data_IF_103894972745
#
_entry.id   IF_103894972745
#
_cell.length_a   1.000
_cell.length_b   1.000
_cell.length_c   1.000
_cell.angle_alpha   90.00
_cell.angle_beta   90.00
_cell.angle_gamma   90.00
#
_symmetry.space_group_name_H-M   'P 1'
#
loop_
_entity.id
_entity.type
_entity.pdbx_description
1 polymer ?
#
# COMPACT_ATOMS: atom_id res chain seq x y z
N UNK A 1 16.05 -1.47 -42.66
CA UNK A 1 16.06 -0.28 -41.70
C UNK A 1 16.95 0.59 -41.01
N UNK A 2 16.82 1.81 -41.35
CA UNK A 2 18.56 2.57 -40.53
C UNK A 2 18.34 2.32 -39.37
N UNK A 3 19.56 2.39 -38.82
CA UNK A 3 19.39 2.95 -36.84
C UNK A 3 19.26 3.87 -36.51
N UNK A 4 18.45 4.22 -35.48
CA UNK A 4 18.30 5.69 -35.34
C UNK A 4 19.63 6.43 -34.97
N UNK A 5 19.55 7.60 -34.77
CA UNK A 5 21.22 8.58 -34.67
C UNK A 5 21.76 8.31 -33.44
N UNK A 6 21.30 8.13 -32.60
CA UNK A 6 21.70 8.08 -31.11
C UNK A 6 22.14 6.73 -30.72
N UNK A 7 22.24 5.44 -31.67
CA UNK A 7 22.66 4.03 -31.30
C UNK A 7 23.95 3.91 -32.24
N UNK A 8 24.65 5.27 -32.83
CA UNK A 8 25.44 5.23 -33.72
C UNK A 8 26.68 5.35 -32.34
N UNK A 9 26.85 4.77 -31.49
CA UNK A 9 27.84 5.04 -30.87
C UNK A 9 29.75 4.80 -31.32
N UNK A 10 30.02 6.02 -30.87
CA UNK A 10 31.47 6.67 -31.59
C UNK A 10 32.77 5.13 -31.19
N UNK A 11 33.01 4.68 -31.81
CA UNK A 11 34.37 3.70 -31.79
C UNK A 11 35.24 4.80 -32.22
N UNK A 12 35.76 5.11 -31.14
CA UNK A 12 37.07 6.11 -31.44
C UNK A 12 37.70 6.55 -30.36
N UNK A 13 38.57 6.04 -29.41
CA UNK A 13 39.79 6.05 -28.35
C UNK A 13 40.16 7.68 -28.66
N UNK A 14 39.45 8.68 -27.68
CA UNK A 14 41.28 9.23 -26.68
C UNK A 14 40.96 10.80 -26.06
N UNK A 15 41.15 10.18 -24.32
CA UNK A 15 42.22 11.20 -23.82
C UNK A 15 41.39 12.85 -23.63
N UNK A 16 40.60 12.91 -22.49
CA UNK A 16 40.93 13.68 -21.40
C UNK A 16 39.96 13.89 -20.43
N UNK A 17 40.28 13.26 -19.19
CA UNK A 17 39.17 13.75 -17.87
C UNK A 17 38.79 15.13 -18.00
N UNK A 18 37.26 15.41 -17.95
CA UNK A 18 37.00 15.08 -16.20
C UNK A 18 35.68 14.40 -15.52
N UNK A 19 35.76 13.88 -14.30
CA UNK A 19 34.61 13.60 -13.57
C UNK A 19 33.25 12.89 -14.04
N UNK A 20 33.06 11.62 -14.52
CA UNK A 20 32.10 11.29 -15.16
C UNK A 20 30.44 11.62 -13.86
N UNK A 21 29.87 12.75 -14.11
CA UNK A 21 28.76 13.03 -13.67
C UNK A 21 27.61 11.84 -14.32
N UNK A 22 27.62 10.91 -13.43
CA UNK A 22 26.63 9.64 -14.30
C UNK A 22 25.45 10.11 -14.68
N UNK A 23 24.51 10.23 -15.72
CA UNK A 23 23.60 11.06 -16.09
C UNK A 23 22.52 10.08 -15.29
N UNK A 24 22.15 10.82 -14.59
CA UNK A 24 20.95 9.65 -13.80
C UNK A 24 19.66 10.17 -14.60
N UNK A 25 18.97 9.20 -15.75
CA UNK A 25 17.41 9.00 -15.94
C UNK A 25 16.77 8.74 -15.20
N UNK A 26 16.13 9.23 -14.33
CA UNK A 26 15.00 9.26 -13.30
C UNK A 26 14.48 10.06 -12.35
N UNK A 27 13.61 10.08 -11.52
CA UNK A 27 13.38 11.05 -10.39
C UNK A 27 14.71 11.57 -9.27
N UNK A 28 15.84 11.72 -9.24
CA UNK A 28 16.55 11.76 -8.60
C UNK A 28 16.74 12.40 -6.63
N UNK A 29 17.73 12.04 -5.89
CA UNK A 29 17.31 11.95 -4.73
C UNK A 29 17.47 13.88 -4.39
N UNK A 30 16.92 14.45 -3.54
CA UNK A 30 17.07 15.69 -3.33
C UNK A 30 18.22 15.79 -2.89
N UNK A 31 18.83 17.60 -2.97
CA UNK A 31 20.23 17.50 -2.36
C UNK A 31 20.66 17.04 -0.99
N UNK A 32 19.50 17.21 -0.32
CA UNK A 32 19.47 17.31 1.19
C UNK A 32 19.26 16.08 1.35
N UNK A 33 19.63 14.77 0.80
CA UNK A 33 19.55 13.64 1.42
C UNK A 33 20.76 12.75 0.94
N UNK A 34 21.64 13.50 0.39
CA UNK A 34 22.71 12.70 -0.58
C UNK A 34 23.81 11.69 0.86
N UNK A 35 23.83 11.00 1.03
CA UNK A 35 25.20 10.44 2.01
C UNK A 35 25.85 10.93 1.82
N UNK A 36 26.69 11.51 2.66
CA UNK A 36 27.92 11.66 2.96
C UNK A 36 28.76 10.86 2.96
N UNK A 37 29.62 11.23 1.96
CA UNK A 37 30.72 10.20 1.27
C UNK A 37 31.35 10.01 2.72
N UNK A 38 32.03 8.41 3.07
CA UNK A 38 32.90 8.49 4.23
C UNK A 38 34.00 8.24 3.36
N UNK A 39 34.73 8.77 2.85
CA UNK A 39 36.08 8.94 2.97
C UNK A 39 37.07 7.86 3.40
N UNK A 40 38.06 6.90 3.65
CA UNK A 40 38.62 6.33 3.90
C UNK A 40 40.12 7.08 4.58
N UNK A 41 39.49 6.60 5.64
CA UNK A 41 40.96 6.32 6.86
C UNK A 41 41.29 5.31 7.31
N UNK A 42 42.08 4.53 6.73
CA UNK A 42 43.25 3.83 7.49
C UNK A 42 43.11 3.80 8.57
N UNK A 43 42.44 2.96 9.48
CA UNK A 43 42.86 2.43 10.70
C UNK A 43 42.52 1.20 11.03
N UNK A 44 44.12 0.49 10.85
CA UNK A 44 43.67 -1.11 11.36
C UNK A 44 43.36 -1.73 12.07
N UNK A 45 41.96 -1.96 11.76
CA UNK A 45 41.27 -3.18 12.84
C UNK A 45 41.63 -4.25 12.18
N UNK A 46 42.06 -5.06 12.75
CA UNK A 46 42.42 -6.21 12.77
C UNK A 46 41.15 -7.29 12.29
N UNK A 47 41.79 -8.20 11.18
CA UNK A 47 40.85 -9.01 10.54
C UNK A 47 40.47 -10.09 11.80
N UNK A 48 39.77 -10.10 12.33
CA UNK A 48 38.65 -11.09 13.09
C UNK A 48 37.59 -11.69 11.92
N UNK A 49 38.21 -12.96 11.85
CA UNK A 49 37.46 -13.62 10.39
C UNK A 49 35.57 -13.89 11.09
N UNK A 50 35.25 -13.09 11.12
CA UNK A 50 33.77 -13.26 11.04
C UNK A 50 33.23 -14.10 9.67
N UNK A 51 33.54 -15.58 9.53
CA UNK A 51 33.32 -16.52 8.68
C UNK A 51 31.78 -16.90 8.77
N UNK A 52 31.10 -16.10 9.71
CA UNK A 52 29.53 -16.51 9.58
C UNK A 52 28.69 -15.82 9.03
N UNK A 53 28.97 -14.77 7.79
CA UNK A 53 28.50 -13.78 7.53
C UNK A 53 28.00 -13.96 5.77
N UNK A 54 28.14 -15.09 5.02
CA UNK A 54 27.74 -15.36 3.76
C UNK A 54 27.48 -16.80 3.61
N UNK A 55 26.30 -17.64 4.45
CA UNK A 55 25.14 -18.32 4.17
C UNK A 55 24.18 -18.11 3.60
N UNK A 56 24.02 -17.76 2.41
CA UNK A 56 22.61 -17.87 1.96
C UNK A 56 22.36 -19.07 1.38
N UNK A 57 21.55 -19.39 2.10
CA UNK A 57 21.08 -21.17 1.65
C UNK A 57 20.20 -21.88 2.64
N UNK A 58 20.03 -22.95 2.84
CA UNK A 58 19.35 -23.92 3.31
C UNK A 58 21.21 -24.31 4.09
N UNK A 59 20.18 -24.53 6.05
CA UNK A 59 21.69 -24.91 6.50
C UNK A 59 22.18 -26.01 5.95
N UNK A 60 24.17 -26.75 5.84
CA UNK A 60 24.09 -27.47 5.79
C UNK A 60 24.16 -28.97 6.50
N UNK A 61 24.35 -29.45 6.59
CA UNK A 61 24.20 -31.30 7.35
C UNK A 61 25.36 -31.04 8.21
N UNK A 62 25.12 -30.83 9.24
CA UNK A 62 26.02 -30.43 10.60
C UNK A 62 26.51 -29.26 11.20
N UNK A 63 25.60 -28.22 10.31
CA UNK A 63 25.71 -27.02 10.95
C UNK A 63 24.71 -26.92 11.66
N UNK A 64 24.97 -26.99 13.69
CA UNK A 64 23.54 -26.90 14.28
C UNK A 64 23.48 -25.37 14.40
N UNK A 65 22.45 -24.49 14.47
CA UNK A 65 22.03 -23.24 14.99
C UNK A 65 23.06 -23.20 16.50
N UNK A 66 23.85 -22.32 15.97
CA UNK A 66 24.45 -21.78 17.05
C UNK A 66 24.09 -20.45 18.38
N UNK A 67 22.78 -20.20 17.74
CA UNK A 67 22.49 -18.62 18.26
C UNK A 67 20.71 -19.31 19.60
N UNK A 68 21.02 -18.89 19.99
CA UNK A 68 19.45 -18.96 20.97
C UNK A 68 17.88 -18.67 19.42
N UNK A 69 18.22 -17.39 19.05
CA UNK A 69 17.41 -16.97 18.13
C UNK A 69 16.98 -17.94 16.92
N UNK A 70 17.91 -18.50 16.38
CA UNK A 70 18.23 -19.70 15.44
C UNK A 70 17.32 -20.80 15.95
N UNK A 71 18.18 -21.20 17.54
CA UNK A 71 16.99 -22.45 17.92
C UNK A 71 15.20 -22.12 18.13
N UNK A 72 15.16 -21.13 18.55
CA UNK A 72 13.37 -20.65 18.81
C UNK A 72 12.54 -20.32 16.98
N UNK A 73 13.28 -19.97 16.19
CA UNK A 73 13.03 -20.06 15.11
C UNK A 73 12.85 -21.43 14.29
N UNK A 74 13.94 -22.57 14.14
CA UNK A 74 13.53 -23.51 14.10
C UNK A 74 12.34 -24.52 15.23
N UNK A 75 12.22 -23.95 16.15
CA UNK A 75 11.33 -24.78 16.94
C UNK A 75 9.89 -24.30 16.42
N UNK A 76 9.68 -23.00 15.91
CA UNK A 76 8.42 -22.16 15.49
C UNK A 76 8.46 -22.89 14.08
N UNK A 77 9.30 -22.71 13.00
CA UNK A 77 9.59 -23.96 11.54
C UNK A 77 8.52 -25.11 12.10
N UNK A 78 8.96 -25.84 12.93
CA UNK A 78 8.48 -27.51 13.47
C UNK A 78 7.23 -27.09 13.58
N UNK A 79 6.87 -26.17 14.82
CA UNK A 79 5.33 -26.11 15.37
C UNK A 79 4.22 -25.70 14.09
N UNK A 80 4.98 -24.63 12.86
CA UNK A 80 3.79 -24.40 11.69
C UNK A 80 3.71 -25.63 11.20
N UNK A 81 5.14 -26.77 10.61
CA UNK A 81 4.84 -27.59 10.16
C UNK A 81 3.94 -28.96 10.47
N UNK A 82 4.17 -28.90 11.88
CA UNK A 82 3.13 -29.75 12.66
C UNK A 82 1.44 -29.34 12.40
N UNK A 83 1.38 -28.33 12.53
CA UNK A 83 0.37 -27.71 12.73
C UNK A 83 -0.45 -27.46 11.04
N UNK A 84 0.16 -26.98 10.61
CA UNK A 84 0.01 -27.31 8.71
C UNK A 84 -0.31 -28.61 8.02
N UNK A 85 0.46 -29.11 8.71
CA UNK A 85 0.07 -30.88 8.45
C UNK A 85 -0.85 -31.67 9.14
N UNK A 86 -1.17 -31.45 9.67
CA UNK A 86 -2.56 -31.94 10.60
C UNK A 86 -3.86 -31.42 9.56
N UNK A 87 -3.75 -30.15 8.90
CA UNK A 87 -5.04 -29.28 8.41
C UNK A 87 -4.84 -30.19 7.05
N UNK A 88 -3.97 -31.09 6.66
CA UNK A 88 -3.73 -31.62 5.45
C UNK A 88 -4.00 -33.53 5.45
N UNK A 89 -4.79 -33.47 6.48
CA UNK A 89 -5.42 -34.67 6.33
C UNK A 89 -6.57 -34.99 5.71
N UNK A 90 -7.46 -33.77 4.96
CA UNK A 90 -8.11 -33.65 3.92
C UNK A 90 -7.37 -34.25 2.48
N UNK A 91 -7.70 -35.90 2.53
CA UNK A 91 -7.85 -36.80 1.19
C UNK A 91 -7.14 -36.26 0.47
N UNK A 92 -5.86 -37.01 -0.36
CA UNK A 92 -5.00 -36.79 -1.61
C UNK A 92 -5.70 -36.66 -2.78
N UNK A 93 -7.17 -37.03 -2.81
CA UNK A 93 -7.65 -36.13 -3.97
C UNK A 93 -8.65 -34.50 -4.07
N UNK A 94 -7.79 -33.75 -3.09
CA UNK A 94 -7.79 -32.03 -3.44
C UNK A 94 -6.75 -31.67 -3.74
N UNK A 95 -5.51 -32.85 -4.10
CA UNK A 95 -4.18 -31.90 -5.07
C UNK A 95 -4.79 -31.78 -6.47
N UNK A 96 -5.74 -31.98 -7.03
CA UNK A 96 -6.41 -32.08 -8.16
C UNK A 96 -7.56 -31.13 -8.27
N UNK A 97 -8.05 -30.42 -7.30
CA UNK A 97 -9.05 -29.83 -7.54
C UNK A 97 -8.60 -28.58 -7.25
N UNK A 98 -9.46 -27.94 -7.95
CA UNK A 98 -8.93 -26.09 -7.95
C UNK A 98 -9.84 -25.49 -6.55
N UNK A 99 -8.87 -25.18 -5.93
CA UNK A 99 -9.93 -24.65 -4.53
C UNK A 99 -11.13 -23.86 -4.72
N UNK A 100 -11.63 -23.75 -3.69
CA UNK A 100 -13.18 -23.46 -3.82
C UNK A 100 -13.03 -21.65 -4.00
N UNK A 101 -12.02 -20.77 -3.47
CA UNK A 101 -11.90 -19.33 -3.97
C UNK A 101 -11.56 -19.39 -5.38
N UNK A 102 -11.32 -19.72 -6.21
CA UNK A 102 -10.36 -20.00 -7.55
C UNK A 102 -11.50 -19.98 -8.61
N UNK A 103 -12.52 -21.31 -7.87
CA UNK A 103 -13.67 -21.35 -9.14
C UNK A 103 -15.20 -20.60 -8.96
N UNK A 104 -15.47 -20.12 -7.35
CA UNK A 104 -16.15 -19.09 -6.94
C UNK A 104 -15.56 -17.71 -6.96
N UNK A 105 -16.64 -17.17 -7.49
CA UNK A 105 -16.23 -15.48 -7.75
C UNK A 105 -16.70 -14.86 -6.19
N UNK A 106 -15.93 -14.27 -5.45
CA UNK A 106 -16.15 -13.56 -4.32
C UNK A 106 -16.85 -12.89 -4.76
N UNK A 107 -18.43 -13.19 -3.71
CA UNK A 107 -19.39 -13.05 -3.36
C UNK A 107 -19.67 -11.16 -3.58
N UNK A 108 -18.84 -10.55 -3.27
CA UNK A 108 -18.66 -9.10 -2.92
C UNK A 108 -18.30 -8.20 -4.56
N UNK A 109 -18.27 -9.19 -5.31
CA UNK A 109 -18.19 -8.61 -6.94
C UNK A 109 -19.01 -9.64 -7.59
N UNK A 110 -20.37 -8.95 -7.90
CA UNK A 110 -21.13 -9.31 -8.79
C UNK A 110 -20.68 -9.18 -10.27
N UNK A 111 -20.75 -10.11 -11.33
CA UNK A 111 -19.79 -10.02 -12.20
C UNK A 111 -20.25 -8.58 -13.27
N UNK A 112 -21.07 -7.79 -13.05
CA UNK A 112 -21.28 -6.43 -13.66
C UNK A 112 -20.10 -5.55 -13.01
N UNK A 113 -19.62 -6.00 -11.47
CA UNK A 113 -18.84 -5.02 -11.01
C UNK A 113 -17.46 -5.39 -11.53
N UNK A 114 -17.04 -6.55 -12.43
CA UNK A 114 -15.67 -7.19 -13.26
C UNK A 114 -15.07 -5.70 -14.08
N UNK A 115 -16.58 -5.05 -14.91
CA UNK A 115 -16.48 -4.51 -16.05
C UNK A 115 -15.93 -5.00 -17.44
N UNK A 116 -16.69 -6.04 -17.21
CA UNK A 116 -17.33 -7.34 -18.64
C UNK A 116 -18.21 -6.39 -19.25
N UNK A 117 -19.04 -5.29 -18.65
CA UNK A 117 -20.01 -4.54 -19.41
C UNK A 117 -19.59 -3.20 -20.10
N UNK A 118 -20.57 -2.59 -20.37
CA UNK A 118 -20.30 -1.17 -21.29
C UNK A 118 -20.17 -0.05 -19.79
N UNK A 119 -19.19 0.18 -19.41
CA UNK A 119 -18.34 1.37 -18.30
C UNK A 119 -19.20 2.44 -18.15
N UNK A 120 -19.88 2.45 -17.61
CA UNK A 120 -20.76 3.84 -17.38
C UNK A 120 -20.49 4.01 -16.05
N UNK A 121 -20.70 5.67 -15.58
CA UNK A 121 -20.56 6.09 -14.28
C UNK A 121 -21.44 5.92 -13.30
N UNK A 122 -21.18 5.18 -11.87
CA UNK A 122 -22.27 4.57 -11.04
C UNK A 122 -22.81 5.99 -11.10
N UNK A 123 -24.43 6.11 -10.90
CA UNK A 123 -25.38 6.83 -10.60
C UNK A 123 -25.74 7.29 -8.91
N UNK A 124 -25.53 5.95 -8.00
CA UNK A 124 -25.37 5.94 -7.17
C UNK A 124 -23.73 5.48 -6.38
N UNK A 125 -23.98 6.20 -5.12
CA UNK A 125 -22.72 6.46 -4.33
C UNK A 125 -21.93 4.30 -4.45
N UNK A 126 -21.00 4.27 -4.65
CA UNK A 126 -20.63 2.96 -4.99
C UNK A 126 -20.52 2.19 -3.29
N UNK A 127 -20.54 0.68 -3.12
CA UNK A 127 -20.21 -0.04 -1.98
C UNK A 127 -18.94 1.07 -1.35
N UNK A 128 -19.16 1.26 -0.20
CA UNK A 128 -18.04 2.07 0.64
C UNK A 128 -16.57 0.83 1.14
N UNK A 129 -15.86 1.50 0.05
CA UNK A 129 -14.75 0.83 0.11
C UNK A 129 -13.48 1.43 1.18
N UNK A 130 -13.68 2.16 1.90
CA UNK A 130 -13.31 3.36 3.35
C UNK A 130 -12.86 2.41 3.82
N UNK A 131 -13.40 0.97 4.09
CA UNK A 131 -13.19 0.69 5.33
C UNK A 131 -11.74 -0.57 4.92
N UNK A 132 -10.69 0.01 5.15
CA UNK A 132 -9.59 -0.84 5.25
C UNK A 132 -9.49 -2.45 5.90
N UNK A 133 -10.07 -2.40 6.93
CA UNK A 133 -9.70 -3.81 7.41
C UNK A 133 -10.33 -4.91 7.20
N UNK A 134 -10.48 -5.04 5.73
CA UNK A 134 -10.64 -6.25 4.84
C UNK A 134 -9.01 -6.76 4.56
N UNK A 135 -8.07 -6.13 4.88
CA UNK A 135 -6.67 -6.29 4.49
C UNK A 135 -5.85 -5.82 5.79
N UNK A 136 -6.25 -5.11 6.56
CA UNK A 136 -5.57 -4.54 7.95
C UNK A 136 -5.51 -5.24 9.26
N UNK A 137 -6.83 -6.04 9.27
CA UNK A 137 -6.82 -6.82 10.56
C UNK A 137 -6.67 -8.15 10.32
N UNK A 138 -5.57 -9.04 10.81
CA UNK A 138 -5.44 -10.16 11.61
C UNK A 138 -7.09 -11.07 12.50
N UNK A 139 -6.86 -12.26 11.81
CA UNK A 139 -8.21 -13.07 12.67
C UNK A 139 -7.89 -12.77 14.19
N UNK A 140 -7.34 -12.22 14.70
CA UNK A 140 -6.95 -12.13 15.88
C UNK A 140 -7.27 -10.50 16.51
N UNK A 141 -7.12 -9.41 15.64
CA UNK A 141 -7.27 -8.30 15.88
C UNK A 141 -8.82 -8.47 15.71
N UNK A 142 -9.54 -8.93 14.72
CA UNK A 142 -10.60 -8.95 14.41
C UNK A 142 -11.53 -9.30 15.93
N UNK A 143 -11.40 -10.47 16.34
CA UNK A 143 -11.72 -11.15 17.57
C UNK A 143 -11.71 -10.30 18.88
N UNK A 144 -10.68 -9.07 19.02
CA UNK A 144 -10.46 -8.14 19.86
C UNK A 144 -11.05 -7.73 19.34
N UNK A 145 -11.15 -6.30 18.84
CA UNK A 145 -12.10 -4.87 18.38
C UNK A 145 -13.42 -5.84 18.52
N UNK A 146 -14.31 -6.75 17.53
CA UNK A 146 -15.36 -7.59 18.16
C UNK A 146 -15.69 -7.42 19.78
N UNK A 147 -14.97 -7.72 20.79
CA UNK A 147 -14.88 -8.06 22.47
C UNK A 147 -14.99 -6.46 22.34
N UNK A 148 -14.15 -5.34 21.96
CA UNK A 148 -14.34 -4.12 22.85
C UNK A 148 -14.83 -3.21 21.78
N UNK A 149 -15.69 -3.14 20.56
CA UNK A 149 -16.71 -2.09 19.90
C UNK A 149 -17.85 -1.77 21.00
N UNK A 150 -18.39 -2.53 22.12
CA UNK A 150 -19.54 -2.75 22.29
C UNK A 150 -19.81 -1.53 23.02
N UNK A 151 -19.06 -0.48 23.53
CA UNK A 151 -19.40 0.86 24.17
C UNK A 151 -18.64 1.75 24.67
N UNK A 152 -17.30 1.97 24.49
CA UNK A 152 -16.23 2.90 23.82
C UNK A 152 -16.22 3.95 22.81
N UNK A 153 -15.94 3.13 21.83
CA UNK A 153 -16.15 3.49 20.46
C UNK A 153 -17.61 4.09 19.88
N UNK A 154 -18.23 4.09 20.12
CA UNK A 154 -19.98 4.65 19.50
C UNK A 154 -19.53 6.15 20.63
N UNK A 155 -19.16 6.66 21.97
CA UNK A 155 -19.07 8.00 22.71
C UNK A 155 -17.85 8.68 21.70
N UNK A 156 -16.39 8.04 21.71
CA UNK A 156 -15.93 9.09 20.75
C UNK A 156 -16.03 9.12 19.78
N UNK A 157 -16.42 8.20 18.71
CA UNK A 157 -17.00 8.51 17.13
C UNK A 157 -18.22 9.72 17.34
N UNK A 158 -19.25 9.99 18.53
CA UNK A 158 -19.97 11.12 18.09
C UNK A 158 -19.67 12.29 18.72
N UNK A 159 -18.50 11.88 19.13
CA UNK A 159 -17.61 13.37 20.19
C UNK A 159 -16.91 14.20 18.46
N UNK A 160 -16.57 13.19 17.64
CA UNK A 160 -15.82 13.85 16.93
C UNK A 160 -16.35 13.97 15.62
N UNK A 161 -17.89 13.61 15.37
CA UNK A 161 -19.00 14.17 14.50
C UNK A 161 -19.83 15.39 14.49
N UNK A 162 -19.73 15.69 16.67
CA UNK A 162 -20.32 16.65 16.90
C UNK A 162 -18.78 18.03 16.84
N UNK A 163 -17.51 17.71 16.72
CA UNK A 163 -16.93 18.57 16.16
C UNK A 163 -16.57 18.83 14.82
N UNK A 164 -16.78 18.08 14.39
CA UNK A 164 -16.62 18.15 12.57
C UNK A 164 -18.04 19.41 12.45
N UNK A 165 -19.37 18.83 13.35
CA UNK A 165 -20.38 19.78 12.26
C UNK A 165 -20.41 21.08 13.27
N UNK A 166 -19.89 21.56 14.07
CA UNK A 166 -19.67 22.63 14.80
C UNK A 166 -18.37 23.45 13.69
N UNK A 167 -17.25 22.91 13.38
CA UNK A 167 -16.93 23.62 12.49
C UNK A 167 -16.98 23.84 11.16
N UNK A 168 -18.20 22.75 10.56
CA UNK A 168 -18.63 23.27 9.47
C UNK A 168 -19.34 23.92 9.55
N UNK A 169 -20.58 24.19 10.48
CA UNK A 169 -21.33 25.40 10.86
C UNK A 169 -20.43 26.60 10.64
N UNK A 170 -19.35 26.73 11.57
CA UNK A 170 -18.80 27.99 11.66
C UNK A 170 -18.15 28.28 10.61
N UNK A 171 -17.72 27.38 9.91
CA UNK A 171 -17.49 27.76 7.95
C UNK A 171 -18.46 28.31 7.43
N UNK A 172 -19.59 27.79 7.67
CA UNK A 172 -21.23 28.09 6.63
C UNK A 172 -21.67 29.22 7.23
N UNK A 173 -21.16 29.95 8.11
CA UNK A 173 -21.53 31.28 8.46
C UNK A 173 -20.72 31.97 7.97
N UNK A 174 -19.08 31.65 8.01
CA UNK A 174 -18.44 32.45 7.44
C UNK A 174 -18.19 32.82 5.69
N UNK A 175 -18.71 31.58 5.31
CA UNK A 175 -19.17 32.06 3.77
C UNK A 175 -20.35 32.54 3.77
N UNK A 176 -21.19 32.56 4.08
CA UNK A 176 -22.31 33.47 4.31
C UNK A 176 -22.11 34.93 4.45
N UNK A 177 -21.71 35.11 5.77
CA UNK A 177 -20.56 36.49 5.75
C UNK A 177 -20.45 37.08 4.57
N UNK A 178 -19.72 36.10 4.01
CA UNK A 178 -18.35 36.84 2.24
C UNK A 178 -19.44 36.65 1.38
N UNK A 179 -20.54 36.12 1.42
CA UNK A 179 -21.10 36.32 0.39
C UNK A 179 -22.27 37.30 0.18
N UNK A 180 -22.73 37.68 1.62
CA UNK A 180 -23.64 39.23 1.93
C UNK A 180 -22.21 40.23 1.64
N UNK A 181 -21.23 40.31 2.03
CA UNK A 181 -20.35 41.55 1.71
C UNK A 181 -19.92 41.84 0.48
N UNK A 182 -19.69 40.48 -0.38
CA UNK A 182 -19.14 40.56 -1.65
C UNK A 182 -20.67 40.25 -2.68
N UNK A 183 -21.35 40.96 -3.91
CA UNK A 183 -22.26 40.19 -5.02
C UNK A 183 -21.73 39.03 -5.37
N UNK A 184 -21.55 37.97 -4.94
CA UNK A 184 -20.91 36.48 -5.81
C UNK A 184 -21.70 36.32 -7.11
N UNK A 185 -21.32 35.63 -8.07
CA UNK A 185 -21.84 35.33 -8.96
C UNK A 185 -22.70 34.07 -8.54
N UNK A 186 -23.63 33.25 -9.10
CA UNK A 186 -23.73 31.88 -8.16
C UNK A 186 -22.95 30.89 -8.74
N UNK A 187 -22.75 30.18 -7.73
CA UNK A 187 -21.31 28.83 -7.64
C UNK A 187 -21.96 28.23 -9.34
N UNK A 188 -20.77 27.43 -9.84
CA UNK A 188 -21.37 26.96 -10.91
C UNK A 188 -22.20 25.37 -10.57
N UNK A 189 -21.89 24.43 -9.41
CA UNK A 189 -23.15 23.81 -8.39
C UNK A 189 -24.20 24.18 -8.39
N UNK A 190 -24.60 25.68 -7.83
CA UNK A 190 -25.91 26.05 -7.43
C UNK A 190 -26.09 26.41 -9.33
N UNK A 191 -25.85 26.94 -10.11
CA UNK A 191 -25.92 27.22 -11.39
C UNK A 191 -26.37 25.62 -12.15
N UNK A 192 -25.82 24.40 -11.72
CA UNK A 192 -26.31 23.15 -11.92
C UNK A 192 -27.74 22.66 -11.09
N UNK A 193 -27.75 23.14 -10.06
CA UNK A 193 -28.61 22.80 -9.24
C UNK A 193 -29.84 23.48 -10.14
N UNK A 194 -29.86 24.67 -10.28
CA UNK A 194 -31.33 25.88 -10.87
C UNK A 194 -31.47 25.23 -12.38
N UNK A 195 -30.29 24.76 -13.38
CA UNK A 195 -30.73 23.98 -14.30
C UNK A 195 -31.50 22.80 -13.92
N UNK A 196 -31.14 22.06 -13.33
CA UNK A 196 -31.80 20.88 -13.27
C UNK A 196 -33.50 21.16 -12.83
N UNK A 197 -33.39 21.85 -11.67
CA UNK A 197 -34.57 22.35 -11.23
C UNK A 197 -35.64 22.74 -12.26
N UNK A 198 -35.46 23.53 -12.96
CA UNK A 198 -35.85 24.14 -14.55
C UNK A 198 -36.46 23.20 -14.84
N UNK A 199 -35.39 22.36 -15.57
CA UNK A 199 -35.83 20.93 -16.46
C UNK A 199 -36.79 20.25 -16.03
N UNK A 200 -37.17 19.70 -14.43
CA UNK A 200 -38.13 18.83 -13.83
C UNK A 200 -39.32 19.81 -13.81
N UNK A 201 -39.10 21.36 -13.96
CA UNK A 201 -40.37 22.06 -13.82
C UNK A 201 -41.10 22.26 -15.75
N UNK A 202 -40.67 21.71 -16.46
CA UNK A 202 -40.76 21.26 -17.71
C UNK A 202 -41.49 20.11 -18.32
#
# INVERSE_FOLDING_TARGET
PALPPHLLKSSSAQSSSPVEEKKVIGPCLPPNFQPQEITEVEETVEDEEDEDDLAIGPLLPGQEPQSRAQLELEERALEIKLNGLEGSERSTNDATNREEWMIELPEVRKVADLGLGPRQFRQKEGPDFSDRSSWTDTPQSKLEKEKTKSKEDTSRKSYEEKLIKERDRAMEKLKKKYDKEHKREKSLLELHQDKLKKKKKK
#
